data_IF_869124758892
#
_entry.id   IF_869124758892
#
_cell.length_a   1.000
_cell.length_b   1.000
_cell.length_c   1.000
_cell.angle_alpha   90.00
_cell.angle_beta   90.00
_cell.angle_gamma   90.00
#
_symmetry.space_group_name_H-M   'P 1'
#
loop_
_entity.id
_entity.type
_entity.pdbx_description
1 polymer ?
#
# COMPACT_ATOMS: atom_id res chain seq x y z
N UNK A 1 -3.51 -10.91 -0.68
CA UNK A 1 -3.71 -9.27 0.06
C UNK A 1 -3.67 -9.59 1.48
N UNK A 2 -2.66 -8.72 1.78
CA UNK A 2 -2.64 -8.70 3.15
C UNK A 2 -2.53 -6.84 3.53
N UNK A 3 -3.74 -6.75 4.09
CA UNK A 3 -3.97 -5.33 4.77
C UNK A 3 -3.40 -5.04 6.93
N UNK A 4 -2.99 -4.11 6.32
CA UNK A 4 -2.61 -3.58 7.50
C UNK A 4 -2.80 -2.13 8.12
N UNK A 5 -3.42 -2.49 9.28
CA UNK A 5 -4.17 -1.41 9.74
C UNK A 5 -3.15 -1.03 11.09
N UNK A 6 -2.40 -2.07 11.46
CA UNK A 6 -1.79 -1.82 13.02
C UNK A 6 -1.01 -2.14 12.70
N UNK A 7 0.56 -2.04 13.67
CA UNK A 7 2.01 -2.81 14.23
C UNK A 7 1.55 -3.86 14.11
N UNK A 8 0.53 -4.39 14.71
CA UNK A 8 0.42 -5.90 15.44
C UNK A 8 0.43 -6.51 14.33
N UNK A 9 -0.26 -6.45 12.83
CA UNK A 9 -0.22 -7.02 11.59
C UNK A 9 0.98 -7.15 10.76
N UNK A 10 2.04 -6.30 11.32
CA UNK A 10 3.05 -6.12 10.46
C UNK A 10 3.94 -7.51 10.80
N UNK A 11 3.60 -8.43 12.08
CA UNK A 11 4.48 -9.26 12.32
C UNK A 11 3.95 -10.34 11.27
N UNK A 12 3.36 -10.42 10.55
CA UNK A 12 2.64 -11.21 9.67
C UNK A 12 3.25 -11.33 8.14
N UNK A 13 3.61 -10.60 7.91
CA UNK A 13 4.96 -9.91 6.65
C UNK A 13 5.91 -10.62 6.62
N UNK A 14 6.36 -11.54 5.45
CA UNK A 14 7.59 -11.99 5.61
C UNK A 14 8.83 -11.11 4.80
N UNK A 15 7.95 -10.44 3.99
CA UNK A 15 8.79 -9.26 3.22
C UNK A 15 9.84 -8.49 4.14
N UNK A 16 10.52 -8.73 5.13
CA UNK A 16 11.08 -8.11 6.14
C UNK A 16 11.07 -6.58 5.53
N UNK A 17 11.51 -6.19 4.37
CA UNK A 17 12.24 -4.80 4.10
C UNK A 17 10.79 -3.75 3.92
N UNK A 18 9.89 -4.75 3.52
CA UNK A 18 8.77 -4.17 3.11
C UNK A 18 7.74 -3.86 4.65
N UNK A 19 8.13 -4.86 5.36
CA UNK A 19 7.52 -5.09 7.13
C UNK A 19 8.32 -3.97 7.83
N UNK A 20 9.44 -3.66 7.48
CA UNK A 20 10.44 -2.55 7.90
C UNK A 20 10.07 -1.26 7.50
N UNK A 21 9.61 -1.07 6.16
CA UNK A 21 9.22 0.20 5.59
C UNK A 21 7.56 0.91 6.13
N UNK A 22 7.22 -0.16 6.33
CA UNK A 22 5.62 0.38 7.14
C UNK A 22 5.82 0.71 8.63
N UNK A 23 6.53 0.23 9.21
CA UNK A 23 6.91 -0.17 10.58
C UNK A 23 7.33 1.61 10.84
N UNK A 24 8.22 2.22 9.92
CA UNK A 24 9.10 3.11 9.84
C UNK A 24 7.70 4.10 10.00
N UNK A 25 7.15 4.16 8.96
CA UNK A 25 6.03 5.25 8.54
C UNK A 25 5.33 5.24 9.43
N UNK A 26 4.64 3.93 9.92
CA UNK A 26 3.85 4.15 11.56
C UNK A 26 4.34 4.86 12.50
N UNK A 27 5.70 4.81 12.48
CA UNK A 27 6.64 5.50 13.82
C UNK A 27 6.58 6.69 13.50
N UNK A 28 6.80 7.03 12.21
CA UNK A 28 7.08 8.76 11.58
C UNK A 28 5.42 9.40 11.97
N UNK A 29 4.55 8.97 11.76
CA UNK A 29 2.84 9.15 11.70
C UNK A 29 2.88 9.38 13.25
N UNK A 30 3.20 8.84 13.89
CA UNK A 30 2.86 8.61 15.88
C UNK A 30 3.51 9.97 16.24
N UNK A 31 5.02 10.02 15.90
CA UNK A 31 6.12 10.90 16.22
C UNK A 31 5.52 12.76 15.84
N UNK A 32 5.32 12.35 14.52
CA UNK A 32 4.57 13.88 13.37
C UNK A 32 3.17 14.62 14.25
N UNK A 33 2.34 13.46 14.78
CA UNK A 33 0.90 13.93 15.85
C UNK A 33 1.20 13.74 16.67
N UNK A 34 1.95 13.19 17.65
CA UNK A 34 1.80 12.93 19.16
C UNK A 34 1.21 11.77 19.57
N UNK A 35 0.49 10.64 18.65
CA UNK A 35 -0.64 10.15 18.47
C UNK A 35 -0.13 8.74 18.35
N UNK A 36 -1.14 7.83 18.72
CA UNK A 36 -0.65 5.99 18.32
C UNK A 36 -1.46 6.08 17.11
N UNK A 37 -1.10 5.71 16.33
CA UNK A 37 -1.54 5.29 14.97
C UNK A 37 -2.91 5.09 14.77
N UNK A 38 -3.86 5.58 14.13
CA UNK A 38 -4.73 4.72 13.25
C UNK A 38 -5.29 5.07 11.99
N UNK A 39 -5.43 4.00 11.69
CA UNK A 39 -5.97 3.54 10.44
C UNK A 39 -7.04 4.67 9.26
N UNK A 40 -7.94 4.92 9.96
CA UNK A 40 -9.14 5.51 9.92
C UNK A 40 -8.66 6.95 9.97
N UNK A 41 -7.42 7.53 10.43
CA UNK A 41 -6.89 9.05 10.45
C UNK A 41 -5.79 9.25 9.72
N UNK A 42 -4.95 8.24 8.86
CA UNK A 42 -3.83 8.41 8.35
C UNK A 42 -3.52 7.60 7.51
N UNK A 43 -5.09 6.68 7.38
CA UNK A 43 -4.98 5.72 5.94
C UNK A 43 -4.26 4.73 5.99
N UNK A 44 -4.29 3.67 5.67
CA UNK A 44 -3.60 2.24 6.07
C UNK A 44 -2.63 1.49 4.63
N UNK A 45 -2.09 0.14 5.04
CA UNK A 45 -1.06 -0.26 4.08
C UNK A 45 -1.52 -1.37 3.60
N UNK A 46 -1.62 -1.45 2.23
CA UNK A 46 -1.34 -3.03 1.33
C UNK A 46 -0.67 -3.67 1.20
N UNK A 47 -0.02 -4.94 1.27
CA UNK A 47 0.73 -5.57 0.50
C UNK A 47 -0.05 -6.35 -0.32
N UNK A 48 0.63 -6.28 -1.85
CA UNK A 48 0.32 -7.71 -2.53
C UNK A 48 1.33 -8.61 -2.61
N UNK A 49 0.65 -9.75 -2.31
CA UNK A 49 1.44 -11.53 -2.38
C UNK A 49 1.74 -12.30 -3.52
N UNK A 50 0.74 -11.86 -4.40
CA UNK A 50 0.67 -12.13 -6.07
C UNK A 50 -0.13 -11.29 -7.07
N UNK A 51 0.11 -11.96 -8.26
CA UNK A 51 -0.52 -11.07 -8.90
C UNK A 51 -2.17 -11.17 -9.36
N UNK A 52 -3.12 -11.78 -8.69
CA UNK A 52 -4.72 -11.69 -8.35
C UNK A 52 -4.54 -10.55 -7.94
N UNK A 53 -3.72 -10.14 -6.49
CA UNK A 53 -3.66 -8.90 -5.65
C UNK A 53 -3.61 -7.76 -6.55
N UNK A 54 -3.66 -8.04 -8.07
CA UNK A 54 -3.25 -6.32 -8.77
C UNK A 54 -4.63 -6.10 -9.11
N UNK A 55 -5.74 -6.85 -9.50
CA UNK A 55 -6.87 -6.78 -10.03
C UNK A 55 -8.20 -7.41 -9.59
N UNK A 56 -7.90 -8.16 -7.85
CA UNK A 56 -9.08 -8.00 -7.28
C UNK A 56 -9.15 -6.82 -6.64
N UNK A 57 -10.82 -6.46 -6.43
CA UNK A 57 -10.79 -4.89 -5.84
C UNK A 57 -10.53 -5.03 -3.90
N UNK A 58 -9.50 -4.11 -3.52
CA UNK A 58 -9.58 -4.14 -2.17
C UNK A 58 -10.70 -4.37 -0.87
N UNK A 59 -10.58 -4.74 -0.10
CA UNK A 59 -11.60 -5.03 0.92
C UNK A 59 -12.34 -3.66 1.26
N UNK A 60 -13.77 -3.64 0.94
CA UNK A 60 -14.92 -2.55 0.91
C UNK A 60 -15.15 -1.63 0.10
N UNK A 61 -13.81 -1.92 -0.96
CA UNK A 61 -13.14 -0.99 -2.27
C UNK A 61 -14.24 -1.71 -3.35
N UNK A 62 -14.77 -0.84 -4.74
CA UNK A 62 -15.12 -1.31 -5.80
C UNK A 62 -14.12 -0.99 -6.54
N UNK A 63 -13.18 -1.23 -6.59
CA UNK A 63 -11.98 -0.91 -7.17
C UNK A 63 -10.73 -1.61 -7.45
N UNK A 64 -9.86 -2.08 -8.01
CA UNK A 64 -8.67 -2.89 -7.36
C UNK A 64 -7.50 -1.69 -7.84
N UNK A 65 -6.29 -2.33 -7.75
CA UNK A 65 -4.97 -1.56 -8.11
C UNK A 65 -4.83 -1.08 -9.59
N UNK A 66 -5.04 -2.58 -10.25
CA UNK A 66 -5.07 -2.17 -11.65
C UNK A 66 -5.57 -1.16 -12.40
N UNK A 67 -7.08 -1.03 -11.86
CA UNK A 67 -7.93 -0.21 -12.41
C UNK A 67 -7.47 1.38 -11.98
N UNK A 68 -7.06 1.72 -11.24
CA UNK A 68 -6.51 2.88 -10.60
C UNK A 68 -5.51 3.54 -11.07
N UNK A 69 -4.00 2.40 -11.21
CA UNK A 69 -3.20 2.89 -12.02
C UNK A 69 -3.47 2.99 -13.68
N UNK A 70 -4.46 2.20 -14.38
CA UNK A 70 -4.74 2.52 -15.73
C UNK A 70 -5.74 3.60 -15.81
N UNK A 71 -6.23 3.77 -15.33
CA UNK A 71 -7.20 5.39 -15.02
C UNK A 71 -5.78 6.70 -14.87
N UNK A 72 -4.94 6.24 -14.54
CA UNK A 72 -3.98 7.55 -13.51
C UNK A 72 -4.41 7.98 -12.12
N UNK A 73 -5.60 7.70 -11.56
CA UNK A 73 -6.47 7.92 -10.69
C UNK A 73 -5.43 6.87 -9.33
N UNK A 74 -3.63 7.54 -9.00
CA UNK A 74 -3.24 7.21 -8.35
C UNK A 74 -2.09 8.80 -8.04
N UNK A 75 -1.92 8.81 -6.45
CA UNK A 75 -1.10 10.12 -6.10
C UNK A 75 0.13 10.41 -6.72
N UNK A 76 0.79 8.92 -6.30
CA UNK A 76 2.02 8.59 -6.91
C UNK A 76 2.52 7.40 -6.66
N UNK A 77 3.68 6.93 -7.55
CA UNK A 77 3.84 5.69 -8.45
C UNK A 77 5.66 6.08 -7.94
N UNK A 78 6.13 5.06 -6.73
CA UNK A 78 7.61 5.15 -6.60
C UNK A 78 8.06 3.67 -6.20
N UNK A 79 9.11 3.70 -7.22
CA UNK A 79 9.74 2.27 -8.03
C UNK A 79 11.05 2.87 -6.63
N UNK A 80 11.35 1.56 -5.51
CA UNK A 80 12.16 0.95 -4.99
C UNK A 80 12.92 -0.24 -5.49
N UNK A 81 14.01 -0.47 -4.68
CA UNK A 81 14.85 -1.66 -5.10
C UNK A 81 14.17 -2.47 -5.77
N UNK A 82 13.22 -3.36 -4.81
CA UNK A 82 12.74 -4.67 -4.51
C UNK A 82 11.46 -4.04 -4.66
N UNK A 83 10.43 -3.39 -4.46
CA UNK A 83 9.03 -2.78 -4.61
C UNK A 83 8.65 -2.05 -5.15
N UNK A 84 7.60 -1.65 -5.26
CA UNK A 84 6.71 -0.20 -5.78
C UNK A 84 5.98 0.38 -4.61
N UNK A 85 5.78 1.70 -4.34
CA UNK A 85 4.74 1.71 -3.42
C UNK A 85 3.85 2.93 -4.37
N UNK A 86 2.54 2.42 -4.30
CA UNK A 86 1.59 3.25 -4.74
C UNK A 86 0.73 3.64 -4.04
N UNK A 87 0.18 5.31 -4.14
CA UNK A 87 -0.68 5.80 -3.08
C UNK A 87 -2.01 6.30 -4.02
N UNK A 88 -2.91 6.03 -3.17
CA UNK A 88 -4.34 6.46 -3.88
C UNK A 88 -5.19 6.78 -2.49
N UNK A 89 -5.54 8.15 -2.64
CA UNK A 89 -6.69 8.44 -1.93
C UNK A 89 -8.16 8.15 -1.87
N UNK A 90 -8.29 7.72 -1.18
CA UNK A 90 -10.04 7.43 -0.81
C UNK A 90 -10.97 8.14 -0.51
N UNK A 91 -10.53 9.48 0.06
CA UNK A 91 -11.36 10.77 0.34
C UNK A 91 -10.73 11.57 0.73
N UNK A 92 -11.09 13.01 1.18
CA UNK A 92 -9.82 14.07 1.61
C UNK A 92 -9.02 13.48 3.11
N UNK A 93 -9.44 12.28 3.97
CA UNK A 93 -8.51 12.02 5.07
C UNK A 93 -8.13 10.52 4.84
N UNK A 94 -8.51 9.41 4.34
CA UNK A 94 -8.40 8.47 3.89
C UNK A 94 -7.18 8.35 3.03
N UNK A 95 -6.35 7.38 3.08
CA UNK A 95 -5.23 6.94 2.03
C UNK A 95 -5.08 5.47 2.04
N UNK A 96 -4.74 4.49 0.85
CA UNK A 96 -4.01 3.39 1.07
C UNK A 96 -2.37 3.77 0.44
N UNK A 97 -1.90 3.22 1.28
CA UNK A 97 -0.17 2.92 0.95
C UNK A 97 0.02 1.70 0.24
N UNK A 98 0.13 1.29 -0.99
CA UNK A 98 -0.21 0.12 -1.47
C UNK A 98 1.16 -0.60 -1.77
N UNK A 99 2.02 -1.27 -1.19
CA UNK A 99 3.79 -2.05 -1.47
C UNK A 99 3.17 -3.25 -2.72
N UNK A 100 3.96 -2.99 -3.37
CA UNK A 100 3.93 -4.13 -4.95
C UNK A 100 5.26 -4.99 -4.98
N UNK A 101 5.58 -6.01 -4.64
CA UNK A 101 6.95 -6.60 -4.64
C UNK A 101 6.95 -6.44 -6.53
N UNK A 102 8.32 -6.45 -7.17
CA UNK A 102 8.72 -6.06 -8.16
C UNK A 102 8.62 -6.81 -9.50
N UNK A 103 8.89 -8.14 -8.62
CA UNK A 103 8.50 -9.37 -9.57
C UNK A 103 6.70 -9.09 -9.70
N UNK A 104 6.08 -8.77 -9.11
CA UNK A 104 4.78 -8.91 -9.52
C UNK A 104 4.50 -7.88 -10.30
N UNK A 105 4.45 -6.53 -10.09
CA UNK A 105 4.40 -5.40 -10.67
C UNK A 105 5.27 -5.73 -11.84
N UNK A 106 6.15 -6.12 -12.31
CA UNK A 106 6.90 -6.06 -13.96
C UNK A 106 5.83 -7.44 -14.70
N UNK A 107 5.73 -8.70 -13.91
CA UNK A 107 5.16 -9.59 -14.93
C UNK A 107 3.67 -9.15 -15.75
N UNK A 108 2.85 -8.09 -14.53
CA UNK A 108 1.89 -7.82 -15.08
C UNK A 108 1.68 -6.51 -16.39
N UNK A 109 2.88 -5.94 -16.63
CA UNK A 109 3.06 -5.33 -17.66
C UNK A 109 2.47 -3.87 -17.37
N UNK A 110 2.23 -3.42 -16.36
CA UNK A 110 0.83 -2.17 -15.42
C UNK A 110 1.84 -1.18 -16.18
N UNK A 111 1.00 0.09 -17.07
CA UNK A 111 1.61 1.19 -17.84
C UNK A 111 1.63 2.26 -16.21
N UNK A 112 2.50 2.15 -15.81
CA UNK A 112 2.96 3.29 -15.27
C UNK A 112 3.24 4.97 -16.26
N UNK A 113 2.00 5.64 -16.73
CA UNK A 113 2.07 6.93 -17.47
C UNK A 113 2.88 7.52 -16.89
#
# INVERSE_FOLDING_TARGET
MKFIQSKAEIQQIQEQLIAQAILETIQMLEEQYEEPYQATQHGWFVLCENDQDLIQPFQNLTFSLAEKLNAGEVEFVEKKKDWYEVYILLNDNEGILIYVPKAIFEQHKLKVI
#
